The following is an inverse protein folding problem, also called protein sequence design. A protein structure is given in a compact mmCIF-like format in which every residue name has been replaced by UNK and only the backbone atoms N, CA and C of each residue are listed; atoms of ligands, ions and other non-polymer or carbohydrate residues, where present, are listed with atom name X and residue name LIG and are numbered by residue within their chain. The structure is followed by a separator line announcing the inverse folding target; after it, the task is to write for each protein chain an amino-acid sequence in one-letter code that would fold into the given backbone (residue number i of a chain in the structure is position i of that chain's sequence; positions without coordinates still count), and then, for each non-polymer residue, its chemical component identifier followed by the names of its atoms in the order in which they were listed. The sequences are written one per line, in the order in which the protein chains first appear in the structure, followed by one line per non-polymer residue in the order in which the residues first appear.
data_IF_064920038576
#
_entry.id   IF_064920038576
#
_cell.length_a   1.000
_cell.length_b   1.000
_cell.length_c   1.000
_cell.angle_alpha   90.00
_cell.angle_beta   90.00
_cell.angle_gamma   90.00
#
_symmetry.space_group_name_H-M   'P 1'
#
loop_
_entity.id
_entity.type
_entity.pdbx_description
1 polymer ?
#
# COMPACT_ATOMS: atom_id res chain seq x y z
N UNK A 1 0.84 -28.18 -2.52
CA UNK A 1 1.15 -27.32 -3.42
C UNK A 1 2.24 -26.46 -2.02
N UNK A 2 3.53 -26.72 -2.82
CA UNK A 2 4.82 -26.57 -1.85
C UNK A 2 5.24 -25.10 -1.96
N UNK A 3 4.96 -24.67 -3.39
CA UNK A 3 5.37 -23.20 -4.08
C UNK A 3 4.91 -21.76 -3.52
N UNK A 4 4.03 -22.24 -3.06
CA UNK A 4 3.19 -21.06 -2.11
C UNK A 4 3.13 -20.66 -0.65
N UNK A 5 3.36 -21.78 0.13
CA UNK A 5 3.95 -21.33 1.18
C UNK A 5 5.23 -21.28 1.55
N UNK A 6 6.33 -22.23 0.61
CA UNK A 6 8.30 -22.33 0.71
C UNK A 6 8.23 -21.06 0.42
N UNK A 7 7.58 -19.37 -0.33
CA UNK A 7 8.15 -17.94 -0.88
C UNK A 7 7.27 -17.59 0.23
N UNK A 8 5.91 -17.66 0.51
CA UNK A 8 4.99 -16.44 0.87
C UNK A 8 6.13 -15.94 2.37
N UNK A 9 6.91 -16.48 3.05
CA UNK A 9 7.46 -15.51 4.47
C UNK A 9 8.74 -14.72 3.56
N UNK A 10 9.35 -14.68 2.44
CA UNK A 10 10.34 -14.14 1.69
C UNK A 10 9.56 -13.24 1.13
N UNK A 11 8.53 -13.33 0.60
CA UNK A 11 7.62 -12.50 -0.22
C UNK A 11 7.01 -11.20 1.17
N UNK A 12 6.64 -11.87 2.19
CA UNK A 12 6.01 -10.83 3.06
C UNK A 12 7.41 -10.00 3.46
N UNK A 13 8.51 -10.30 4.06
CA UNK A 13 9.20 -9.80 4.62
C UNK A 13 10.24 -8.87 3.55
N UNK A 14 10.94 -9.19 2.10
CA UNK A 14 11.18 -8.41 1.53
C UNK A 14 10.71 -8.25 -0.04
N UNK A 15 9.40 -8.76 -0.17
CA UNK A 15 8.53 -8.44 -1.18
C UNK A 15 9.36 -8.85 -2.44
N UNK A 16 8.65 -10.22 -3.58
CA UNK A 16 9.45 -10.75 -4.17
C UNK A 16 9.42 -9.63 -5.41
N UNK A 17 10.80 -9.90 -5.86
CA UNK A 17 11.23 -9.52 -7.36
C UNK A 17 10.06 -9.48 -8.51
N UNK A 18 10.18 -8.79 -9.26
CA UNK A 18 9.55 -8.83 -10.62
C UNK A 18 10.07 -10.38 -11.38
N UNK A 19 11.10 -10.47 -11.35
CA UNK A 19 11.86 -11.54 -12.33
C UNK A 19 11.27 -12.86 -11.52
N UNK A 20 11.34 -12.59 -10.53
CA UNK A 20 11.36 -14.22 -9.56
C UNK A 20 9.77 -14.41 -9.83
N UNK A 21 8.56 -13.61 -9.54
CA UNK A 21 7.62 -13.25 -9.76
C UNK A 21 7.04 -14.17 -10.66
N UNK A 22 7.52 -13.63 -12.20
CA UNK A 22 7.06 -13.89 -13.81
C UNK A 22 7.37 -15.64 -13.61
N UNK A 23 8.99 -15.95 -13.36
CA UNK A 23 9.93 -17.15 -13.58
C UNK A 23 8.89 -18.19 -12.79
N UNK A 24 8.04 -18.03 -11.58
CA UNK A 24 7.26 -18.72 -10.90
C UNK A 24 5.89 -18.97 -11.46
N UNK A 25 5.73 -17.69 -12.08
CA UNK A 25 4.23 -18.28 -13.23
C UNK A 25 4.57 -18.59 -13.93
N UNK A 26 5.70 -18.67 -15.12
CA UNK A 26 5.69 -19.12 -15.98
C UNK A 26 5.96 -21.17 -15.15
N UNK A 27 7.10 -21.38 -14.01
CA UNK A 27 7.39 -22.71 -13.89
C UNK A 27 6.21 -23.71 -13.53
N UNK A 28 5.09 -22.73 -12.86
CA UNK A 28 3.84 -23.05 -12.74
C UNK A 28 2.85 -23.55 -13.95
N UNK A 29 3.27 -22.49 -14.75
CA UNK A 29 2.41 -22.76 -16.34
C UNK A 29 2.73 -23.95 -17.07
N UNK A 30 4.51 -23.87 -17.09
CA UNK A 30 4.92 -25.40 -17.20
C UNK A 30 4.55 -26.96 -16.67
N UNK A 31 4.16 -26.14 -15.65
CA UNK A 31 4.22 -27.78 -14.72
C UNK A 31 2.90 -28.14 -14.74
N UNK A 32 1.97 -27.28 -14.89
CA UNK A 32 0.04 -27.47 -15.44
C UNK A 32 0.01 -28.41 -16.62
N UNK A 33 0.81 -27.78 -17.71
CA UNK A 33 0.56 -27.83 -18.95
C UNK A 33 1.79 -29.48 -19.40
N UNK A 34 2.24 -29.67 -18.38
CA UNK A 34 3.68 -31.21 -18.33
C UNK A 34 4.83 -30.78 -19.70
N UNK A 35 4.84 -29.19 -19.80
CA UNK A 35 5.67 -28.62 -20.71
C UNK A 35 5.23 -28.47 -21.93
N UNK A 36 4.08 -28.71 -22.22
CA UNK A 36 3.51 -28.24 -23.47
C UNK A 36 3.43 -26.74 -24.08
N UNK A 37 4.18 -26.30 -25.26
CA UNK A 37 4.01 -25.11 -25.60
C UNK A 37 3.10 -24.42 -25.80
N UNK A 38 1.65 -24.88 -26.41
CA UNK A 38 0.20 -24.39 -26.52
C UNK A 38 -0.31 -24.81 -25.16
N UNK A 39 -0.89 -23.86 -23.84
CA UNK A 39 -1.78 -23.90 -23.20
C UNK A 39 -3.04 -24.04 -23.84
N UNK A 40 -4.27 -25.20 -23.52
CA UNK A 40 -5.40 -25.91 -24.45
C UNK A 40 -6.40 -24.11 -24.29
N UNK A 41 -6.18 -23.94 -22.20
CA UNK A 41 -7.39 -23.00 -21.66
C UNK A 41 -5.82 -22.34 -21.24
N UNK A 42 -7.18 -20.79 -21.19
CA UNK A 42 -6.34 -19.60 -20.77
C UNK A 42 -5.98 -19.92 -19.26
N UNK A 43 -4.84 -19.25 -19.15
CA UNK A 43 -3.96 -19.49 -17.57
C UNK A 43 -5.03 -18.67 -16.40
N UNK A 44 -5.72 -17.76 -16.61
CA UNK A 44 -7.21 -16.85 -15.86
C UNK A 44 -7.99 -17.93 -15.43
N UNK A 45 -8.64 -19.03 -16.48
CA UNK A 45 -9.59 -19.74 -16.07
C UNK A 45 -9.12 -20.73 -15.17
N UNK A 46 -7.43 -21.30 -15.24
CA UNK A 46 -6.91 -21.85 -14.44
C UNK A 46 -7.16 -21.71 -12.97
N UNK A 47 -7.24 -20.54 -12.40
CA UNK A 47 -7.22 -19.25 -11.46
C UNK A 47 -8.47 -19.48 -10.74
N UNK A 48 -9.66 -19.48 -11.20
CA UNK A 48 -11.20 -19.83 -10.79
C UNK A 48 -11.27 -21.17 -9.81
N UNK A 49 -12.84 -21.10 -9.14
CA UNK A 49 -12.92 -22.09 -8.77
C UNK A 49 -13.26 -23.31 -9.49
N UNK A 50 -13.38 -24.43 -9.08
CA UNK A 50 -13.73 -25.60 -10.00
C UNK A 50 -15.46 -25.58 -10.04
N UNK A 51 -16.21 -24.98 -9.44
CA UNK A 51 -17.58 -24.48 -9.66
C UNK A 51 -17.67 -23.91 -11.09
N UNK A 52 -16.95 -23.01 -11.66
CA UNK A 52 -16.44 -21.88 -12.68
C UNK A 52 -16.15 -22.75 -13.51
N UNK A 53 -15.67 -23.90 -13.47
CA UNK A 53 -14.75 -24.50 -14.45
C UNK A 53 -13.47 -24.21 -14.75
N UNK A 54 -12.66 -23.97 -13.01
CA UNK A 54 -11.08 -23.90 -12.97
C UNK A 54 -10.84 -25.14 -12.17
N UNK A 55 -9.82 -24.57 -11.91
CA UNK A 55 -8.46 -25.59 -11.15
C UNK A 55 -8.38 -25.23 -9.42
N UNK A 56 -8.92 -23.75 -9.43
CA UNK A 56 -8.46 -23.39 -7.95
C UNK A 56 -7.02 -23.14 -8.12
N UNK A 57 -6.12 -22.90 -9.10
CA UNK A 57 -4.74 -22.97 -9.16
C UNK A 57 -4.41 -21.92 -8.55
N UNK A 58 -2.86 -21.65 -8.21
CA UNK A 58 -2.10 -20.76 -7.10
C UNK A 58 -1.61 -19.18 -8.34
N UNK A 59 -2.66 -18.00 -7.93
CA UNK A 59 -1.50 -17.13 -8.53
C UNK A 59 -1.01 -16.22 -8.07
N UNK A 60 0.66 -16.67 -7.83
CA UNK A 60 1.36 -15.69 -7.29
C UNK A 60 0.91 -13.91 -7.08
N UNK A 61 0.77 -13.68 -8.31
CA UNK A 61 0.49 -12.06 -8.53
C UNK A 61 -0.55 -11.63 -7.47
N UNK A 62 -1.78 -12.38 -7.52
CA UNK A 62 -2.73 -12.22 -6.72
C UNK A 62 -2.09 -12.26 -5.12
N UNK A 63 -1.41 -13.48 -4.92
CA UNK A 63 -1.14 -13.42 -3.21
C UNK A 63 -0.03 -12.74 -2.61
N UNK A 64 0.91 -12.18 -3.77
CA UNK A 64 1.66 -11.33 -3.45
C UNK A 64 0.91 -9.76 -3.22
N UNK A 65 -0.05 -9.82 -4.28
CA UNK A 65 -0.81 -8.51 -3.77
C UNK A 65 -2.00 -8.39 -2.83
N UNK A 66 -2.27 -9.62 -2.51
CA UNK A 66 -2.96 -10.09 -0.88
C UNK A 66 -1.82 -9.72 0.02
N UNK A 67 -0.84 -10.43 0.06
CA UNK A 67 0.50 -10.14 1.04
C UNK A 67 0.73 -8.50 1.20
N UNK A 68 0.68 -7.62 0.07
CA UNK A 68 1.08 -6.50 0.73
C UNK A 68 -0.32 -5.54 1.09
N UNK A 69 -1.70 -5.92 0.87
CA UNK A 69 -3.14 -5.90 1.68
C UNK A 69 -2.26 -5.84 2.91
N UNK A 70 -2.10 -7.14 3.50
CA UNK A 70 -2.03 -7.72 4.68
C UNK A 70 -0.92 -6.81 5.50
N UNK A 71 -0.01 -6.32 4.91
CA UNK A 71 0.75 -5.59 5.21
C UNK A 71 0.56 -4.11 5.67
N UNK A 72 -0.19 -3.70 4.46
CA UNK A 72 -0.58 -2.31 4.55
C UNK A 72 -2.18 -2.40 5.94
N UNK A 73 -2.62 -3.58 6.41
CA UNK A 73 -3.46 -3.15 7.22
C UNK A 73 -2.56 -2.98 8.20
N UNK A 74 -1.95 -3.58 8.50
CA UNK A 74 -1.47 -3.76 10.02
C UNK A 74 -0.30 -2.66 10.07
N UNK A 75 0.02 -1.73 8.46
CA UNK A 75 0.82 -0.78 8.80
C UNK A 75 -0.49 0.34 9.41
N UNK A 76 -1.63 0.40 8.98
CA UNK A 76 -2.61 1.22 9.12
C UNK A 76 -3.32 1.18 11.04
N UNK A 77 -2.83 -0.14 11.78
CA UNK A 77 -3.62 -0.34 12.71
C UNK A 77 -2.90 0.59 13.67
N UNK A 78 -3.69 1.24 14.30
CA UNK A 78 -3.12 2.14 15.35
C UNK A 78 -3.48 1.91 17.18
N UNK A 79 -2.99 2.29 18.44
CA UNK A 79 -2.95 1.84 19.63
C UNK A 79 -1.90 0.80 19.80
N UNK A 80 -2.28 -0.38 21.09
CA UNK A 80 -1.63 -0.94 21.54
C UNK A 80 -1.10 -2.14 20.46
N UNK A 81 -1.53 -2.35 19.46
CA UNK A 81 -1.58 -3.64 18.47
C UNK A 81 -0.73 -3.14 17.15
N UNK A 82 -0.58 -1.80 17.54
CA UNK A 82 0.67 -1.28 16.46
C UNK A 82 2.11 -2.07 16.17
N UNK A 83 2.31 -2.64 15.47
CA UNK A 83 3.67 -3.49 15.18
C UNK A 83 4.82 -2.63 14.79
N UNK A 84 5.62 -2.97 15.67
CA UNK A 84 6.96 -1.84 15.66
C UNK A 84 7.80 -1.62 14.49
N UNK A 85 7.32 -2.02 13.28
CA UNK A 85 8.06 -1.68 12.03
C UNK A 85 6.96 -1.06 11.66
N UNK A 86 6.08 -0.59 12.10
CA UNK A 86 5.21 0.27 11.84
C UNK A 86 6.07 1.89 11.54
N UNK A 87 6.61 1.95 12.40
CA UNK A 87 7.14 3.65 12.99
C UNK A 87 8.38 3.74 12.15
N UNK A 88 9.21 2.63 11.66
CA UNK A 88 10.42 2.81 10.73
C UNK A 88 9.74 2.74 9.38
N UNK A 89 8.71 2.10 9.10
CA UNK A 89 8.05 2.28 7.74
C UNK A 89 7.57 3.96 7.29
N UNK A 90 6.93 3.84 8.72
CA UNK A 90 6.31 5.73 8.87
C UNK A 90 7.55 6.68 8.46
N UNK A 91 8.54 6.51 9.12
CA UNK A 91 9.61 7.36 9.05
C UNK A 91 10.01 6.82 7.12
N UNK A 92 10.54 6.15 6.97
CA UNK A 92 11.00 5.94 5.05
C UNK A 92 10.00 6.56 4.32
N UNK A 93 8.57 6.65 4.88
CA UNK A 93 7.94 7.05 3.94
C UNK A 93 7.64 8.73 3.82
N UNK A 94 7.78 9.63 5.38
CA UNK A 94 7.85 10.66 5.44
C UNK A 94 8.92 11.22 5.17
N UNK A 95 10.16 10.69 4.72
CA UNK A 95 11.84 10.69 4.44
C UNK A 95 11.20 11.16 2.52
N UNK A 96 10.57 10.39 2.37
CA UNK A 96 10.61 10.32 0.34
C UNK A 96 9.64 10.79 -0.01
N UNK A 97 9.30 12.04 0.28
CA UNK A 97 7.79 12.92 -0.39
C UNK A 97 8.53 13.32 -1.84
N UNK A 98 7.39 13.70 -2.80
CA UNK A 98 7.12 14.55 -3.68
C UNK A 98 7.39 15.53 -3.72
N UNK A 99 7.83 16.63 -4.50
CA UNK A 99 7.78 17.82 -4.27
C UNK A 99 7.02 18.59 -4.54
N UNK A 100 5.87 17.68 -5.52
CA UNK A 100 4.78 18.38 -5.97
C UNK A 100 3.58 17.42 -5.47
N UNK A 101 2.89 18.04 -4.58
CA UNK A 101 3.03 19.57 -3.52
C UNK A 101 4.08 19.37 -2.84
N UNK A 102 4.64 20.50 -2.46
CA UNK A 102 5.86 20.75 -1.24
C UNK A 102 4.74 20.76 0.01
N UNK A 103 5.58 19.26 0.62
CA UNK A 103 5.26 19.41 2.11
C UNK A 103 5.86 19.14 3.03
N UNK A 104 5.82 20.08 4.08
CA UNK A 104 6.86 20.35 5.21
C UNK A 104 7.08 19.19 5.80
N UNK A 105 7.90 19.57 6.64
CA UNK A 105 8.06 17.85 7.28
C UNK A 105 7.86 17.70 8.58
N UNK A 106 6.88 18.77 8.84
CA UNK A 106 5.63 18.63 10.12
C UNK A 106 4.89 18.50 9.69
N UNK A 107 4.02 18.30 8.59
CA UNK A 107 3.06 18.02 7.88
C UNK A 107 2.97 16.72 7.47
N UNK A 108 4.20 15.87 7.09
CA UNK A 108 3.84 14.62 7.10
C UNK A 108 3.68 13.70 8.07
N UNK A 109 2.34 13.12 8.04
CA UNK A 109 1.66 12.42 9.28
C UNK A 109 1.70 10.89 8.33
N UNK A 110 0.82 10.72 7.10
CA UNK A 110 1.26 9.31 6.76
C UNK A 110 -0.21 9.53 4.88
N UNK A 111 0.88 8.80 4.03
CA UNK A 111 0.16 9.42 2.83
C UNK A 111 -0.92 8.33 2.65
N UNK A 112 -1.61 8.06 3.66
CA UNK A 112 -3.01 6.79 3.32
C UNK A 112 -3.73 8.08 3.86
N UNK A 113 -3.58 9.00 4.91
CA UNK A 113 -4.82 9.95 5.08
C UNK A 113 -4.44 11.31 4.65
N UNK A 114 -3.71 11.38 4.01
CA UNK A 114 -3.30 12.74 3.75
C UNK A 114 -3.25 12.50 2.18
N UNK A 115 -3.29 13.98 1.26
CA UNK A 115 -3.28 13.89 0.07
C UNK A 115 -1.89 13.96 -0.60
N UNK A 116 -1.16 13.87 0.18
CA UNK A 116 0.33 13.94 -0.84
C UNK A 116 1.36 11.91 -0.83
N UNK A 117 1.73 12.18 -1.86
CA UNK A 117 2.56 10.54 -2.30
C UNK A 117 4.18 10.57 -2.14
N UNK A 118 4.51 9.51 -1.36
CA UNK A 118 5.79 9.32 -1.47
C UNK A 118 6.30 9.19 -3.29
N UNK A 119 7.54 9.41 -2.92
CA UNK A 119 9.03 8.76 -4.27
C UNK A 119 8.69 7.35 -4.00
N UNK A 120 8.07 6.51 -5.15
CA UNK A 120 8.01 4.98 -4.67
C UNK A 120 9.19 4.97 -5.82
N UNK A 121 10.32 5.75 -6.42
CA UNK A 121 11.02 5.22 -6.44
C UNK A 121 12.90 5.00 -5.74
N UNK A 122 12.41 5.57 -4.94
CA UNK A 122 13.65 5.94 -3.64
C UNK A 122 13.04 4.75 -2.36
N UNK A 123 11.97 4.62 -2.63
CA UNK A 123 11.53 3.63 -1.39
C UNK A 123 12.08 2.26 -1.57
N UNK A 124 12.76 1.45 -0.36
CA UNK A 124 12.35 0.17 -0.19
C UNK A 124 11.23 -0.96 -0.81
N UNK A 125 11.85 -1.63 -1.44
CA UNK A 125 11.00 -3.34 -2.11
C UNK A 125 9.67 -3.13 -1.47
N UNK A 126 9.49 -3.71 -0.20
CA UNK A 126 8.24 -3.53 0.58
C UNK A 126 7.34 -2.52 0.28
N UNK A 127 8.04 -1.37 1.16
CA UNK A 127 7.15 0.10 1.02
C UNK A 127 6.32 0.15 -0.35
N UNK A 128 7.26 0.21 -1.64
CA UNK A 128 7.04 0.42 -3.06
C UNK A 128 5.95 -0.56 -3.17
N UNK A 129 6.16 -1.68 -3.00
CA UNK A 129 4.70 -2.60 -3.25
C UNK A 129 3.76 -2.51 -2.35
N UNK A 130 3.52 -2.24 -1.64
CA UNK A 130 2.44 -1.50 -0.49
C UNK A 130 2.18 -1.02 -0.69
N UNK A 131 2.79 0.52 -1.46
CA UNK A 131 2.11 1.70 -2.23
C UNK A 131 1.56 1.60 -3.53
N UNK A 132 2.09 0.53 -3.93
CA UNK A 132 1.70 0.76 -5.75
C UNK A 132 0.44 -1.00 -5.74
N UNK A 133 0.43 -1.30 -4.54
CA UNK A 133 -0.82 -2.37 -4.14
C UNK A 133 -2.12 -1.42 -3.99
N UNK A 134 -1.96 -0.71 -2.84
CA UNK A 134 -2.91 0.75 -2.23
C UNK A 134 -3.45 1.35 -3.23
N UNK A 135 -2.77 1.74 -4.50
CA UNK A 135 -2.76 2.20 -5.72
C UNK A 135 -3.87 1.57 -6.55
N UNK A 136 -3.48 0.82 -7.03
CA UNK A 136 -3.63 -0.41 -7.59
C UNK A 136 -5.28 -0.69 -7.60
N UNK A 137 -5.23 -1.00 -5.97
CA UNK A 137 -6.88 -1.27 -5.75
C UNK A 137 -7.58 -0.36 -5.67
N UNK A 138 -7.12 0.95 -5.26
CA UNK A 138 -7.81 2.58 -4.78
C UNK A 138 -8.09 2.02 -3.31
N UNK A 139 -7.12 1.55 -2.15
CA UNK A 139 -7.47 2.02 -0.99
C UNK A 139 -7.26 2.74 -0.80
N UNK A 140 -8.55 3.58 0.15
CA UNK A 140 -8.90 5.02 0.52
C UNK A 140 -8.94 4.86 1.97
N UNK A 141 -8.49 5.73 2.46
CA UNK A 141 -9.29 5.96 4.01
C UNK A 141 -10.45 6.86 3.33
N UNK A 142 -11.65 5.68 3.73
CA UNK A 142 -13.38 5.87 3.69
C UNK A 142 -13.90 5.46 4.76
N UNK A 143 -14.80 6.80 5.22
CA UNK A 143 -15.64 6.21 6.45
C UNK A 143 -17.16 6.59 6.18
N UNK A 144 -17.66 5.90 6.17
CA UNK A 144 -19.17 5.76 5.85
C UNK A 144 -19.91 7.41 7.07
N UNK A 145 -19.43 6.83 8.49
CA UNK A 145 -19.68 8.08 9.36
C UNK A 145 -18.70 8.17 10.33
N UNK A 146 -17.75 9.16 10.51
CA UNK A 146 -16.61 9.34 11.61
C UNK A 146 -17.56 9.89 12.59
N UNK A 147 -17.27 9.57 13.78
CA UNK A 147 -17.22 10.34 15.02
C UNK A 147 -16.62 11.68 15.36
N UNK A 148 -17.15 12.42 16.03
CA UNK A 148 -16.35 14.17 16.40
C UNK A 148 -15.10 13.75 17.08
N UNK A 149 -14.94 12.74 18.02
CA UNK A 149 -13.32 12.37 18.29
C UNK A 149 -12.60 11.93 17.29
N UNK A 150 -12.89 10.72 16.42
CA UNK A 150 -12.09 10.46 15.26
C UNK A 150 -11.85 11.62 14.07
N UNK A 151 -12.60 12.33 13.81
CA UNK A 151 -12.45 13.53 13.29
C UNK A 151 -11.54 14.71 14.16
N UNK A 152 -11.61 14.57 14.67
CA UNK A 152 -10.30 15.88 15.42
C UNK A 152 -8.89 14.91 15.66
N UNK A 153 -8.51 13.31 15.48
CA UNK A 153 -7.54 13.04 15.26
C UNK A 153 -7.13 12.61 14.07
N UNK A 154 -7.44 13.17 12.77
CA UNK A 154 -7.42 13.30 11.89
C UNK A 154 -6.24 14.97 11.33
N UNK A 155 -5.44 14.38 10.50
CA UNK A 155 -4.31 15.32 10.35
C UNK A 155 -5.39 16.61 9.83
N UNK A 156 -5.08 17.40 9.91
CA UNK A 156 -5.72 18.90 9.60
C UNK A 156 -4.53 19.19 8.09
N UNK A 157 -3.46 18.85 8.32
CA UNK A 157 -2.65 19.21 6.91
C UNK A 157 -2.61 18.40 5.75
N UNK A 158 -2.98 19.03 4.53
CA UNK A 158 -3.35 17.93 3.69
C UNK A 158 -4.43 17.25 3.82
N UNK A 159 -5.18 17.61 4.78
CA UNK A 159 -6.36 16.66 4.46
C UNK A 159 -6.90 16.12 3.87
N UNK A 160 -7.59 14.99 3.49
CA UNK A 160 -7.96 14.17 2.19
C UNK A 160 -9.44 14.72 2.18
N UNK A 161 -10.37 15.30 3.27
CA UNK A 161 -11.88 15.87 2.68
C UNK A 161 -11.57 17.01 2.18
N UNK A 162 -10.19 18.43 2.73
CA UNK A 162 -10.01 19.72 1.95
C UNK A 162 -10.50 19.91 0.82
N UNK A 163 -11.60 20.69 0.51
CA UNK A 163 -11.61 21.74 -0.92
C UNK A 163 -10.39 21.70 -1.61
N UNK A 164 -10.32 22.06 -2.72
CA UNK A 164 -8.95 22.31 -3.59
C UNK A 164 -8.53 24.04 -3.06
N UNK A 165 -9.69 24.60 -2.57
CA UNK A 165 -8.83 25.91 -1.80
C UNK A 165 -8.12 26.17 -0.85
N UNK A 166 -8.88 25.32 0.28
CA UNK A 166 -8.28 24.91 1.38
C UNK A 166 -6.83 24.57 1.29
N UNK A 167 -6.85 23.99 0.78
CA UNK A 167 -5.65 22.73 0.00
C UNK A 167 -4.26 23.83 -0.08
N UNK A 168 -4.28 25.24 -0.75
CA UNK A 168 -3.23 26.42 -1.14
C UNK A 168 -3.39 26.61 0.25
N UNK A 169 -3.68 27.13 1.44
CA UNK A 169 -3.15 27.61 2.40
C UNK A 169 -2.55 26.78 3.15
N UNK A 170 -2.20 25.29 2.54
CA UNK A 170 -1.21 24.56 3.54
C UNK A 170 0.30 25.26 3.87
N UNK A 171 0.39 25.81 3.21
CA UNK A 171 2.07 26.31 3.04
C UNK A 171 1.61 27.70 3.11
N UNK A 172 0.51 28.31 3.23
CA UNK A 172 0.84 30.07 4.22
C UNK A 172 1.68 30.32 5.16
N UNK A 173 2.11 31.84 5.82
CA UNK A 173 2.52 32.05 6.50
C UNK A 173 2.10 31.68 7.92
N UNK A 174 0.90 31.45 8.03
CA UNK A 174 0.09 31.61 9.18
C UNK A 174 -0.16 30.07 9.31
N UNK A 175 -0.45 28.79 8.07
CA UNK A 175 0.11 27.98 8.54
C UNK A 175 1.04 27.13 8.71
N UNK A 176 2.14 27.74 8.28
CA UNK A 176 3.52 27.49 8.88
C UNK A 176 3.85 27.74 10.33
N UNK A 177 3.35 28.74 10.56
CA UNK A 177 3.57 29.25 12.17
C UNK A 177 2.44 28.41 13.34
N UNK A 178 1.32 28.09 13.19
CA UNK A 178 0.51 27.14 13.11
C UNK A 178 1.11 25.76 13.26
N UNK A 179 1.69 25.08 12.66
CA UNK A 179 2.21 24.05 12.86
C UNK A 179 4.07 23.78 13.01
N UNK A 180 4.37 24.82 13.06
CA UNK A 180 5.90 24.94 13.50
C UNK A 180 6.19 25.19 15.54
N UNK A 181 5.34 26.26 15.62
CA UNK A 181 5.09 27.11 16.21
C UNK A 181 4.04 26.71 17.54
N UNK A 182 3.25 26.48 17.27
CA UNK A 182 1.74 26.23 17.86
C UNK A 182 2.27 25.03 17.44
N UNK A 183 2.23 23.87 17.24
CA UNK A 183 2.55 22.48 17.25
C UNK A 183 0.85 22.16 16.87
N UNK A 184 -0.36 22.72 15.87
CA UNK A 184 -1.32 21.91 15.56
C UNK A 184 -0.47 21.14 14.51
N UNK A 185 -1.80 20.08 14.86
CA UNK A 185 -1.39 18.79 14.02
C UNK A 185 -2.61 17.98 13.53
N UNK A 186 -4.25 18.24 13.82
CA UNK A 186 -5.24 17.59 13.65
C UNK A 186 -6.46 18.19 13.63
N UNK A 187 -7.33 18.23 13.57
CA UNK A 187 -8.93 18.97 13.08
C UNK A 187 -9.39 19.23 14.46
#
# INVERSE_FOLDING_TARGET
MSVGGTTQYLTAVQAMPKETEEYLDKRIKSFVWEGRKKAPIDHEILFLSVEEGGKNLLSIKDRNSAIAIKLLKTFLTTGEDRATWCDLASKGLRKEVSDRPKVEINARISPFIQTWAPLQKKLPRPLKRMVKTANKFRLKFDALALTKDVKGELPLWFHTGAKKDLGRHNNSVCATCLRNKHGVRSV
#
